data_IF_597857261445
#
_entry.id   IF_597857261445
#
_cell.length_a   1.000
_cell.length_b   1.000
_cell.length_c   1.000
_cell.angle_alpha   90.00
_cell.angle_beta   90.00
_cell.angle_gamma   90.00
#
_symmetry.space_group_name_H-M   'P 1'
#
loop_
_entity.id
_entity.type
_entity.pdbx_description
1 polymer ?
#
# COMPACT_ATOMS: atom_id res chain seq x y z
N UNK A 1 5.43 -6.47 22.61
CA UNK A 1 4.58 -5.49 21.86
C UNK A 1 5.11 -3.88 21.37
N UNK A 2 6.57 -4.04 20.99
CA UNK A 2 6.60 -3.08 20.03
C UNK A 2 6.23 -3.19 18.65
N UNK A 3 6.35 -4.40 18.59
CA UNK A 3 6.22 -4.77 16.83
C UNK A 3 4.90 -4.42 15.88
N UNK A 4 4.03 -4.55 16.45
CA UNK A 4 2.56 -4.09 16.88
C UNK A 4 2.45 -2.15 16.19
N UNK A 5 3.02 -1.53 17.02
CA UNK A 5 3.16 0.00 16.76
C UNK A 5 4.03 0.25 15.30
N UNK A 6 5.25 -0.68 14.93
CA UNK A 6 5.94 0.15 13.90
C UNK A 6 5.41 -0.36 12.45
N UNK A 7 4.27 -1.32 12.58
CA UNK A 7 3.62 -2.18 11.48
C UNK A 7 2.24 -0.77 11.28
N UNK A 8 1.66 -0.53 11.85
CA UNK A 8 0.56 0.66 11.76
C UNK A 8 1.25 1.90 11.07
N UNK A 9 2.50 2.28 11.42
CA UNK A 9 3.16 3.34 11.22
C UNK A 9 3.60 3.06 10.03
N UNK A 10 4.06 1.46 9.27
CA UNK A 10 4.78 1.40 8.11
C UNK A 10 3.86 1.30 6.91
N UNK A 11 2.47 0.47 7.70
CA UNK A 11 1.15 0.63 6.65
C UNK A 11 0.50 2.22 6.32
N UNK A 12 0.91 3.66 7.12
CA UNK A 12 0.56 4.77 7.27
C UNK A 12 1.51 5.17 6.00
N UNK A 13 2.76 4.88 6.24
CA UNK A 13 3.81 5.43 5.02
C UNK A 13 3.44 5.01 3.85
N UNK A 14 2.97 3.11 3.98
CA UNK A 14 3.15 2.37 2.72
C UNK A 14 1.81 2.70 1.77
N UNK A 15 0.65 3.17 2.03
CA UNK A 15 -0.55 3.93 1.51
C UNK A 15 -0.10 4.91 0.81
N UNK A 16 0.86 6.01 1.20
CA UNK A 16 1.17 7.52 0.87
C UNK A 16 2.41 6.99 -0.44
N UNK A 17 2.74 6.17 -0.65
CA UNK A 17 3.45 5.61 -1.81
C UNK A 17 2.87 5.84 -3.16
N UNK A 18 1.43 5.06 -2.77
CA UNK A 18 -0.03 5.17 -3.61
C UNK A 18 -0.02 6.11 -4.68
N UNK A 19 0.52 6.18 -5.40
CA UNK A 19 -0.22 7.68 -6.42
C UNK A 19 -1.37 7.40 -6.92
N UNK A 20 -2.04 6.47 -6.97
CA UNK A 20 -3.38 6.26 -7.65
C UNK A 20 -4.56 6.29 -6.36
N UNK A 21 -5.77 7.33 -6.38
CA UNK A 21 -6.02 7.30 -4.96
C UNK A 21 -7.51 5.91 -4.63
N UNK A 22 -7.63 5.61 -6.08
CA UNK A 22 -8.63 4.57 -5.58
C UNK A 22 -7.82 3.30 -5.17
N UNK A 23 -6.53 2.60 -6.20
CA UNK A 23 -6.02 2.03 -5.17
C UNK A 23 -5.48 2.30 -3.70
N UNK A 24 -5.35 3.06 -3.37
CA UNK A 24 -4.77 3.15 -1.99
C UNK A 24 -6.07 3.05 -1.27
N UNK A 25 -6.85 3.50 -1.67
CA UNK A 25 -8.65 3.18 -0.80
C UNK A 25 -8.78 1.70 -0.21
N UNK A 26 -8.77 0.84 -1.44
CA UNK A 26 -8.83 -0.06 -1.40
C UNK A 26 -7.75 -1.09 -0.78
N UNK A 27 -6.73 -0.64 -1.18
CA UNK A 27 -5.58 -1.40 -0.22
C UNK A 27 -5.66 -0.92 1.48
N UNK A 28 -6.33 0.31 1.97
CA UNK A 28 -6.59 0.40 3.11
C UNK A 28 -7.92 -0.36 3.82
N UNK A 29 -8.82 -0.36 2.98
CA UNK A 29 -9.64 -1.52 3.53
C UNK A 29 -9.07 -2.51 3.72
N UNK A 30 -8.52 -2.91 2.47
CA UNK A 30 -7.89 -4.60 2.97
C UNK A 30 -6.97 -5.00 3.83
N UNK A 31 -6.17 -3.39 4.17
CA UNK A 31 -5.43 -3.54 5.36
C UNK A 31 -6.12 -3.86 6.69
N UNK A 32 -7.70 -3.18 6.70
CA UNK A 32 -7.79 -2.41 7.73
C UNK A 32 -8.88 -3.73 8.08
N UNK A 33 -9.14 -4.52 7.27
CA UNK A 33 -10.25 -5.85 7.53
C UNK A 33 -9.08 -6.76 7.76
N UNK A 34 -7.89 -6.79 7.73
CA UNK A 34 -6.63 -8.02 8.37
C UNK A 34 -6.51 -7.74 9.83
N UNK A 35 -6.79 -8.89 10.61
CA UNK A 35 -7.19 -8.83 11.60
C UNK A 35 -6.03 -9.17 12.25
N UNK A 36 -4.74 -9.82 11.24
CA UNK A 36 -3.16 -9.95 11.88
C UNK A 36 -2.63 -9.25 11.37
N UNK A 37 -1.50 -8.53 11.50
CA UNK A 37 -0.80 -7.64 10.42
C UNK A 37 0.48 -8.38 9.51
N UNK A 38 0.21 -7.49 8.72
CA UNK A 38 1.20 -7.71 7.28
C UNK A 38 2.51 -8.33 7.62
N UNK A 39 2.63 -9.64 7.34
CA UNK A 39 4.29 -10.46 7.54
C UNK A 39 5.07 -9.95 6.33
N UNK A 40 6.20 -9.56 6.30
CA UNK A 40 7.55 -9.49 5.56
C UNK A 40 7.20 -9.14 4.08
N UNK A 41 6.76 -10.88 3.99
CA UNK A 41 6.23 -11.22 2.77
C UNK A 41 5.35 -10.33 2.20
N UNK A 42 4.14 -10.32 2.61
CA UNK A 42 2.90 -9.56 2.24
C UNK A 42 3.30 -8.12 1.91
N UNK A 43 3.91 -7.51 2.70
CA UNK A 43 4.40 -5.88 2.45
C UNK A 43 5.20 -6.05 0.84
N UNK A 44 6.17 -7.07 0.72
CA UNK A 44 7.36 -7.02 -0.50
C UNK A 44 6.15 -7.14 -1.31
N UNK A 45 5.21 -7.87 -1.16
CA UNK A 45 3.92 -8.36 -2.45
C UNK A 45 3.12 -6.99 -2.90
N UNK A 46 2.68 -6.39 -1.80
CA UNK A 46 1.97 -4.92 -1.70
C UNK A 46 3.09 -4.11 -2.06
N UNK A 47 3.90 -4.09 -2.08
CA UNK A 47 5.08 -2.76 -2.63
C UNK A 47 5.22 -2.74 -4.02
N UNK A 48 5.69 -4.32 -4.47
CA UNK A 48 5.42 -4.39 -5.74
C UNK A 48 4.52 -4.03 -6.68
N UNK A 49 2.94 -4.27 -6.22
CA UNK A 49 1.86 -4.18 -6.65
C UNK A 49 1.44 -3.08 -6.50
N UNK A 50 2.21 -2.00 -5.62
CA UNK A 50 1.86 -0.13 -5.71
C UNK A 50 2.26 0.44 -6.53
N UNK A 51 3.97 -0.50 -7.24
CA UNK A 51 4.74 0.12 -8.08
C UNK A 51 4.27 -0.41 -9.48
N UNK A 52 3.75 -1.13 -10.07
CA UNK A 52 2.86 -1.45 -10.76
C UNK A 52 1.68 -0.58 -11.23
N UNK A 53 1.19 -0.12 -10.25
CA UNK A 53 -0.03 0.34 -10.45
C UNK A 53 0.46 1.77 -10.51
N UNK A 54 1.46 2.50 -9.81
CA UNK A 54 1.64 3.85 -9.76
C UNK A 54 2.48 3.80 -11.01
N UNK A 55 2.97 3.48 -11.81
CA UNK A 55 3.81 2.95 -13.37
C UNK A 55 2.52 3.37 -14.18
N UNK A 56 1.46 2.68 -14.06
CA UNK A 56 0.20 2.49 -15.14
C UNK A 56 -0.72 4.36 -14.63
N UNK A 57 -0.42 4.67 -13.53
CA UNK A 57 -1.27 5.68 -13.65
C UNK A 57 -0.37 6.92 -13.83
N UNK A 58 0.84 7.10 -13.84
CA UNK A 58 1.73 7.88 -14.55
C UNK A 58 1.96 7.83 -16.17
N UNK A 59 1.81 6.59 -16.06
CA UNK A 59 1.69 6.36 -17.96
C UNK A 59 0.08 6.88 -18.00
N UNK A 60 -0.66 6.94 -17.99
CA UNK A 60 -2.38 7.14 -17.72
C UNK A 60 -2.40 9.02 -17.47
N UNK A 61 -1.46 9.69 -16.84
CA UNK A 61 -1.48 10.83 -15.86
C UNK A 61 -0.57 11.75 -16.97
N UNK A 62 0.28 11.50 -17.59
CA UNK A 62 1.40 11.91 -18.25
C UNK A 62 1.01 12.05 -20.08
N UNK A 63 -0.18 11.33 -20.37
CA UNK A 63 -0.57 11.22 -21.36
C UNK A 63 -1.68 11.87 -21.70
N UNK A 64 -1.97 12.61 -21.36
CA UNK A 64 -3.15 13.99 -21.23
C UNK A 64 -2.24 15.62 -21.02
#
# INVERSE_FOLDING_TARGET
>A
MAQLRELERFEENFLDLCLDPEYKEKLRQEIAKRSEPLDRKAMKKYKDKIEKVNEKYREKTLKH
#
